data_IF_335896945283
#
_entry.id   IF_335896945283
#
_cell.length_a   1.000
_cell.length_b   1.000
_cell.length_c   1.000
_cell.angle_alpha   90.00
_cell.angle_beta   90.00
_cell.angle_gamma   90.00
#
_symmetry.space_group_name_H-M   'P 1'
#
loop_
_entity.id
_entity.type
_entity.pdbx_description
1 polymer ?
#
# COMPACT_ATOMS: atom_id res chain seq x y z
N UNK A 1 19.48 -1.24 -6.90
CA UNK A 1 18.84 -2.29 -6.77
C UNK A 1 17.78 -2.13 -7.61
N UNK A 2 17.65 -3.18 -8.28
CA UNK A 2 16.63 -3.70 -8.97
C UNK A 2 15.42 -4.62 -7.87
N UNK A 3 14.29 -3.78 -8.18
CA UNK A 3 13.02 -4.45 -7.53
C UNK A 3 11.99 -4.81 -8.36
N UNK A 4 11.02 -5.68 -8.54
CA UNK A 4 9.82 -6.23 -8.92
C UNK A 4 8.68 -5.05 -9.29
N UNK A 5 8.56 -4.91 -10.35
CA UNK A 5 7.41 -3.61 -10.87
C UNK A 5 6.25 -4.15 -10.18
N UNK A 6 5.91 -4.81 -9.82
CA UNK A 6 4.87 -5.78 -8.89
C UNK A 6 4.06 -4.77 -8.08
N UNK A 7 5.23 -3.68 -7.68
CA UNK A 7 4.61 -3.16 -6.28
C UNK A 7 4.09 -1.73 -6.91
N UNK A 8 3.05 -1.29 -6.77
CA UNK A 8 2.37 -0.03 -6.69
C UNK A 8 2.69 1.10 -5.28
N UNK A 9 3.57 2.15 -5.62
CA UNK A 9 3.64 2.91 -4.70
C UNK A 9 3.04 3.92 -4.75
N UNK A 10 2.46 4.26 -3.51
CA UNK A 10 1.74 5.56 -3.48
C UNK A 10 2.18 6.16 -1.95
N UNK A 11 2.81 7.55 -2.39
CA UNK A 11 3.06 8.23 -1.65
C UNK A 11 2.07 9.52 -0.57
N UNK A 12 2.19 9.09 0.31
CA UNK A 12 1.65 9.98 1.66
C UNK A 12 2.65 11.17 2.52
N UNK A 13 1.60 11.68 2.69
CA UNK A 13 2.66 13.09 3.85
C UNK A 13 3.51 12.40 5.08
N UNK A 14 2.45 11.49 5.83
CA UNK A 14 3.19 10.40 6.77
C UNK A 14 2.26 9.31 6.71
N UNK A 15 2.42 8.26 7.43
CA UNK A 15 2.12 6.73 7.42
C UNK A 15 0.75 7.09 8.63
N UNK A 16 0.83 7.93 9.25
CA UNK A 16 -0.49 8.66 10.04
C UNK A 16 -1.70 8.80 9.49
N UNK A 17 -1.68 9.29 7.79
CA UNK A 17 -2.54 9.09 6.81
C UNK A 17 -3.26 7.81 6.30
N UNK A 18 -2.84 6.58 6.68
CA UNK A 18 -3.10 5.17 6.75
C UNK A 18 -3.93 4.48 7.93
N UNK A 19 -5.17 4.78 7.03
CA UNK A 19 -6.45 3.45 8.27
C UNK A 19 -6.86 2.36 7.99
N UNK A 20 -6.90 1.58 8.91
CA UNK A 20 -7.25 0.27 7.91
C UNK A 20 -8.20 0.04 6.81
N UNK A 21 -9.41 1.27 6.89
CA UNK A 21 -10.17 1.07 5.42
C UNK A 21 -9.35 1.23 4.21
N UNK A 22 -7.79 1.59 4.32
CA UNK A 22 -6.88 1.64 3.07
C UNK A 22 -6.74 0.39 2.77
N UNK A 23 -6.10 -0.50 3.55
CA UNK A 23 -5.85 -1.88 3.84
C UNK A 23 -7.22 -2.43 2.93
N UNK A 24 -8.12 -2.74 3.88
CA UNK A 24 -9.12 -3.30 3.54
C UNK A 24 -10.07 -3.33 2.01
N UNK A 25 -10.03 -2.01 1.77
CA UNK A 25 -10.08 -1.58 0.40
C UNK A 25 -9.39 -1.81 -0.83
N UNK A 26 -7.82 -1.70 -0.80
CA UNK A 26 -7.10 -2.49 -1.58
C UNK A 26 -7.23 -3.88 -1.53
N UNK A 27 -7.35 -4.89 -0.65
CA UNK A 27 -7.42 -6.17 -0.78
C UNK A 27 -8.86 -6.36 -1.19
N UNK A 28 -9.88 -5.72 -1.29
CA UNK A 28 -10.96 -5.77 -1.77
C UNK A 28 -10.97 -5.71 -3.16
N UNK A 29 -9.91 -4.86 -3.59
CA UNK A 29 -10.00 -3.98 -4.66
C UNK A 29 -9.16 -5.48 -5.55
N UNK A 30 -8.55 -6.17 -5.21
CA UNK A 30 -7.95 -7.68 -5.74
C UNK A 30 -6.10 -7.14 -5.56
N UNK A 31 -5.35 -6.46 -4.17
CA UNK A 31 -4.29 -6.89 -3.89
C UNK A 31 -4.05 -7.71 -3.27
N UNK A 32 -3.25 -8.41 -3.76
CA UNK A 32 -2.43 -10.00 -3.31
C UNK A 32 -1.75 -9.58 -1.56
N UNK A 33 -0.97 -8.43 -1.63
CA UNK A 33 -0.57 -8.26 -0.20
C UNK A 33 -0.46 -6.52 -0.59
N UNK A 34 -0.28 -5.72 0.70
CA UNK A 34 -0.48 -4.35 1.55
C UNK A 34 0.67 -4.52 2.06
N UNK A 35 1.88 -3.47 1.77
CA UNK A 35 3.08 -3.00 2.38
C UNK A 35 2.81 -1.33 3.01
N UNK A 36 2.99 -0.96 4.13
CA UNK A 36 2.95 0.33 4.75
C UNK A 36 4.36 0.59 5.51
N UNK A 37 5.36 1.43 5.17
CA UNK A 37 6.16 1.67 5.47
C UNK A 37 6.23 3.29 6.13
N UNK A 38 7.07 3.74 6.88
CA UNK A 38 7.10 5.43 7.36
C UNK A 38 8.59 5.78 7.95
#
# INVERSE_FOLDING_TARGET
MKYTPAVKIIKVRCTGRIDIKHILYSIRAGADGVMIVG
#
